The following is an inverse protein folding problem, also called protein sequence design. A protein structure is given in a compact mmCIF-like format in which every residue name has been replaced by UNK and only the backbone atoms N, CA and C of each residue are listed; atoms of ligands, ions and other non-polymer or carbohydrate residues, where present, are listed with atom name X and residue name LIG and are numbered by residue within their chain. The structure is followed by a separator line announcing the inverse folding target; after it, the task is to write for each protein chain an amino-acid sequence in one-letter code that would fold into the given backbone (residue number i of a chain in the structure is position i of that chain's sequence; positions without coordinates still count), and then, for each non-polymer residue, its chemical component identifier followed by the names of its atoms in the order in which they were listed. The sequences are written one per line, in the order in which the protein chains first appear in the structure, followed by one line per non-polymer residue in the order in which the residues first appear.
data_IF_387744265916
#
_entry.id   IF_387744265916
#
_cell.length_a   1.000
_cell.length_b   1.000
_cell.length_c   1.000
_cell.angle_alpha   90.00
_cell.angle_beta   90.00
_cell.angle_gamma   90.00
#
_symmetry.space_group_name_H-M   'P 1'
#
loop_
_entity.id
_entity.type
_entity.pdbx_description
1 polymer ?
#
# COMPACT_ATOMS: atom_id res chain seq x y z
N UNK A 1 22.09 7.92 2.68
CA UNK A 1 20.82 8.58 3.48
C UNK A 1 21.25 10.50 2.90
N UNK A 2 19.91 11.03 2.11
CA UNK A 2 20.28 12.48 1.78
C UNK A 2 18.69 13.12 1.26
N UNK A 3 17.59 12.82 2.32
CA UNK A 3 16.60 13.41 2.31
C UNK A 3 16.97 14.30 3.86
N UNK A 4 16.48 15.65 3.84
CA UNK A 4 16.48 16.24 5.40
C UNK A 4 15.11 16.54 5.62
N UNK A 5 14.19 15.90 4.85
CA UNK A 5 12.58 15.70 6.02
C UNK A 5 12.95 14.39 6.12
N UNK A 6 13.30 13.13 6.04
CA UNK A 6 13.70 11.88 6.30
C UNK A 6 14.36 12.13 8.03
N UNK A 7 15.15 12.62 7.81
CA UNK A 7 16.00 13.23 9.39
C UNK A 7 15.33 14.00 9.85
N UNK A 8 14.55 15.05 9.21
CA UNK A 8 13.53 15.57 10.47
C UNK A 8 12.41 15.15 10.94
N UNK A 9 11.58 14.16 10.39
CA UNK A 9 10.91 13.03 10.41
C UNK A 9 11.69 11.80 11.65
N UNK A 10 12.20 11.41 11.05
CA UNK A 10 13.10 10.17 11.92
C UNK A 10 13.55 10.26 13.06
N UNK A 11 14.07 12.19 13.48
CA UNK A 11 14.61 12.53 14.76
C UNK A 11 13.51 12.52 15.68
N UNK A 12 12.01 12.85 15.10
CA UNK A 12 10.93 12.60 16.29
C UNK A 12 10.42 11.07 16.78
N UNK A 13 10.76 10.08 16.08
CA UNK A 13 10.91 8.66 16.40
C UNK A 13 9.25 7.82 16.81
N UNK A 14 8.89 8.97 15.99
CA UNK A 14 7.18 8.24 15.80
C UNK A 14 6.89 7.17 15.06
N UNK A 15 8.09 5.77 15.64
CA UNK A 15 7.80 4.72 15.00
C UNK A 15 6.95 3.75 15.72
N UNK A 16 5.71 3.95 15.92
CA UNK A 16 4.54 3.54 16.03
C UNK A 16 4.96 1.87 15.19
N UNK A 17 4.16 0.79 15.37
CA UNK A 17 4.24 -0.70 14.76
C UNK A 17 2.48 -0.46 14.72
N UNK A 18 2.11 -0.10 13.51
CA UNK A 18 0.73 0.35 13.17
C UNK A 18 0.32 -1.32 12.17
N UNK A 19 -0.34 -1.23 13.23
CA UNK A 19 -1.00 -3.04 12.79
C UNK A 19 -2.22 -2.92 11.82
N UNK A 20 -3.10 -1.68 12.25
CA UNK A 20 -4.05 -1.40 11.26
C UNK A 20 -4.26 0.25 11.20
N UNK A 21 -5.36 0.76 10.35
CA UNK A 21 -5.79 1.98 9.90
C UNK A 21 -6.25 2.68 8.75
N UNK A 22 -6.49 3.90 8.42
CA UNK A 22 -6.80 4.15 7.22
C UNK A 22 -6.03 4.71 6.26
N UNK A 23 -5.52 5.22 4.88
CA UNK A 23 -4.94 5.46 4.39
C UNK A 23 -5.67 6.33 2.93
N UNK A 24 -5.30 7.54 3.22
CA UNK A 24 -5.96 8.39 1.98
C UNK A 24 -4.78 8.99 0.92
N UNK A 25 -5.13 8.38 -0.66
CA UNK A 25 -4.28 8.64 -1.28
C UNK A 25 -4.91 9.60 -2.62
N UNK A 26 -4.30 10.41 -2.66
CA UNK A 26 -4.65 11.26 -4.49
C UNK A 26 -4.23 10.61 -5.42
N UNK A 27 -4.90 10.04 -6.14
CA UNK A 27 -4.63 9.35 -7.40
C UNK A 27 -4.93 9.95 -8.88
N UNK A 28 -4.08 10.20 -9.53
CA UNK A 28 -4.13 11.60 -10.27
C UNK A 28 -4.95 11.20 -11.45
N UNK A 29 -5.53 9.58 -11.72
CA UNK A 29 -6.31 9.32 -12.75
C UNK A 29 -8.30 8.81 -12.27
N UNK A 30 -8.02 9.02 -10.30
CA UNK A 30 -9.38 7.58 -9.81
C UNK A 30 -9.66 8.59 -8.64
N UNK A 31 -9.10 9.96 -8.83
CA UNK A 31 -9.11 10.47 -7.70
C UNK A 31 -8.54 9.97 -6.37
N UNK A 32 -9.81 10.38 -4.81
CA UNK A 32 -9.30 9.82 -4.53
C UNK A 32 -9.56 8.47 -3.38
N UNK A 33 -8.38 8.04 -2.68
CA UNK A 33 -8.57 6.87 -2.25
C UNK A 33 -8.63 6.35 -0.86
N UNK A 34 -9.49 6.29 -0.35
CA UNK A 34 -9.48 6.25 1.13
C UNK A 34 -9.87 4.71 1.45
N UNK A 35 -8.25 3.99 1.65
CA UNK A 35 -8.14 2.67 2.10
C UNK A 35 -7.94 2.28 3.46
N UNK A 36 -9.07 1.46 3.99
CA UNK A 36 -7.93 0.48 5.47
C UNK A 36 -7.02 -0.03 5.32
N UNK A 37 -6.22 -0.64 5.67
CA UNK A 37 -5.00 -1.17 5.55
C UNK A 37 -4.98 -1.70 7.00
N UNK A 38 -4.12 -3.04 7.12
CA UNK A 38 -4.12 -4.11 7.77
C UNK A 38 -2.56 -4.77 7.40
N UNK A 39 -1.45 -5.49 9.14
CA UNK A 39 -0.25 -5.32 8.26
C UNK A 39 -0.20 -6.57 9.39
N UNK A 40 0.42 -8.21 8.48
CA UNK A 40 0.38 -8.96 8.99
C UNK A 40 1.77 -9.30 9.30
N UNK A 41 2.41 -10.70 10.20
CA UNK A 41 3.72 -11.27 9.79
C UNK A 41 3.62 -12.36 9.34
N UNK A 42 4.34 -12.72 8.32
CA UNK A 42 4.47 -13.72 7.88
C UNK A 42 5.37 -15.03 8.79
N UNK A 43 4.03 -16.08 8.67
CA UNK A 43 4.92 -17.19 9.91
C UNK A 43 5.83 -18.20 8.97
N UNK A 44 5.57 -18.32 8.03
CA UNK A 44 7.02 -18.89 7.57
C UNK A 44 8.49 -18.16 6.86
N UNK A 45 8.09 -16.94 7.05
CA UNK A 45 9.26 -15.90 6.67
C UNK A 45 9.29 -14.65 7.43
N UNK A 46 10.16 -15.26 8.79
CA UNK A 46 10.67 -14.29 9.31
C UNK A 46 11.16 -12.79 9.07
N UNK A 47 10.69 -11.77 9.70
CA UNK A 47 11.09 -10.64 8.92
C UNK A 47 10.18 -10.18 7.92
N UNK A 48 9.49 -11.05 7.26
CA UNK A 48 8.38 -10.29 6.11
C UNK A 48 7.36 -10.02 6.65
N UNK A 49 6.69 -9.38 5.94
CA UNK A 49 5.06 -8.84 6.39
C UNK A 49 4.00 -8.58 4.90
N UNK A 50 3.00 -8.86 5.34
CA UNK A 50 1.55 -9.07 4.31
C UNK A 50 1.29 -7.27 4.57
N UNK A 51 1.15 -6.07 3.71
CA UNK A 51 0.69 -5.43 4.31
C UNK A 51 -1.10 -6.01 2.92
N UNK A 52 -2.31 -5.65 3.28
CA UNK A 52 -3.43 -5.66 2.73
C UNK A 52 -3.98 -4.07 2.85
N UNK A 53 -4.22 -3.40 1.57
CA UNK A 53 -5.20 -2.21 1.74
C UNK A 53 -6.79 -2.78 1.15
N UNK A 54 -7.75 -2.40 1.79
CA UNK A 54 -9.07 -2.78 1.31
C UNK A 54 -9.86 -1.46 1.07
N UNK A 55 -11.00 -1.30 0.39
CA UNK A 55 -11.97 -0.26 0.50
C UNK A 55 -13.04 -1.42 0.90
N UNK A 56 -13.72 -0.20 2.11
CA UNK A 56 -15.10 -0.34 2.34
C UNK A 56 -15.86 -0.67 1.41
N UNK A 57 -16.64 -2.17 1.60
CA UNK A 57 -17.96 -2.48 0.22
C UNK A 57 -18.63 -1.56 0.08
N UNK A 58 -19.22 -1.08 -0.91
CA UNK A 58 -20.01 -0.27 -1.70
C UNK A 58 -19.79 1.40 -1.82
N UNK A 59 -18.30 1.84 -1.06
CA UNK A 59 -17.98 2.75 -0.94
C UNK A 59 -17.22 3.15 -2.27
N UNK A 60 -17.32 4.03 -2.73
CA UNK A 60 -16.72 5.47 -3.87
C UNK A 60 -15.15 4.69 -3.99
N UNK A 61 -14.33 4.46 -2.54
CA UNK A 61 -13.00 4.17 -2.90
C UNK A 61 -12.88 2.97 -3.35
N UNK A 62 -14.06 1.94 -3.25
CA UNK A 62 -14.19 0.57 -4.18
C UNK A 62 -14.54 0.69 -5.95
N UNK A 63 -15.11 1.62 -6.28
CA UNK A 63 -15.61 1.91 -7.36
C UNK A 63 -14.34 2.37 -7.84
N UNK A 64 -13.27 3.39 -7.56
CA UNK A 64 -12.17 3.72 -7.97
C UNK A 64 -11.07 2.91 -7.80
N UNK A 65 -10.91 1.72 -6.86
CA UNK A 65 -9.83 0.71 -6.93
C UNK A 65 -10.67 -0.55 -8.61
N UNK A 66 -11.76 -0.20 -8.63
CA UNK A 66 -12.22 -1.15 -9.83
C UNK A 66 -11.26 -0.47 -10.65
N UNK A 67 -11.76 0.82 -11.35
CA UNK A 67 -11.41 1.72 -11.96
C UNK A 67 -9.85 1.73 -12.46
N UNK A 68 -8.66 1.29 -11.32
CA UNK A 68 -7.39 1.51 -11.29
C UNK A 68 -6.57 0.15 -11.89
N UNK A 69 -7.73 -0.78 -11.28
CA UNK A 69 -7.38 -1.87 -11.52
C UNK A 69 -7.89 -2.42 -12.87
N UNK A 70 -8.78 -2.11 -13.58
CA UNK A 70 -8.86 -1.69 -15.07
C UNK A 70 -7.99 -1.03 -16.10
N UNK A 71 -7.73 -0.04 -15.30
CA UNK A 71 -6.42 0.43 -16.30
C UNK A 71 -4.99 0.12 -15.82
N UNK A 72 -4.63 -0.35 -15.06
CA UNK A 72 -3.40 -1.49 -14.95
C UNK A 72 -3.32 -2.43 -15.64
N UNK A 73 -4.35 -3.12 -15.87
CA UNK A 73 -4.46 -4.11 -16.68
C UNK A 73 -3.92 -3.83 -18.32
N UNK A 74 -3.65 -2.66 -18.74
CA UNK A 74 -3.59 -1.96 -19.82
C UNK A 74 -2.09 -1.69 -19.86
N UNK A 75 -1.52 -1.12 -18.53
CA UNK A 75 0.11 -1.12 -18.06
C UNK A 75 0.96 -1.82 -17.69
N UNK A 76 0.74 -2.86 -17.48
CA UNK A 76 1.41 -4.40 -16.92
C UNK A 76 2.55 -4.96 -17.38
N UNK A 77 3.67 -4.70 -17.38
CA UNK A 77 4.36 -5.38 -17.85
C UNK A 77 4.21 -6.70 -17.02
N UNK A 78 4.79 -7.25 -17.90
CA UNK A 78 4.77 -8.81 -17.41
C UNK A 78 6.17 -8.93 -16.27
N UNK A 79 5.67 -8.75 -15.47
CA UNK A 79 6.46 -9.55 -14.51
C UNK A 79 7.04 -11.35 -14.20
N UNK A 80 8.23 -11.64 -15.15
CA UNK A 80 9.02 -12.97 -14.99
C UNK A 80 9.34 -13.34 -13.39
N UNK A 81 8.24 -14.31 -12.95
CA UNK A 81 8.92 -15.09 -11.71
C UNK A 81 10.24 -15.19 -11.79
N UNK A 82 10.65 -14.84 -10.46
CA UNK A 82 12.13 -15.72 -10.25
C UNK A 82 11.71 -16.81 -9.81
N UNK A 83 12.12 -17.86 -9.84
CA UNK A 83 11.81 -19.15 -9.49
C UNK A 83 13.11 -19.37 -8.46
N UNK A 84 13.12 -19.32 -7.22
CA UNK A 84 14.57 -19.52 -6.47
C UNK A 84 14.56 -20.98 -6.26
N UNK A 85 15.30 -21.34 -6.86
CA UNK A 85 15.58 -23.25 -5.87
C UNK A 85 15.95 -23.70 -4.86
#
# INVERSE_FOLDING_TARGET
MKSEDFRRLWAKHEVRAKTAGQKRFTHPLVGELALSYETFTVNGAPGQTLVVYHAEPGSDAEQSLVLLAGLSVDRAPRHSSVTTG
#
